data_IF_636829441372
#
_entry.id   IF_636829441372
#
_cell.length_a   1.000
_cell.length_b   1.000
_cell.length_c   1.000
_cell.angle_alpha   90.00
_cell.angle_beta   90.00
_cell.angle_gamma   90.00
#
_symmetry.space_group_name_H-M   'P 1'
#
loop_
_entity.id
_entity.type
_entity.pdbx_description
1 polymer ?
#
# COMPACT_ATOMS: atom_id res chain seq x y z
N UNK A 1 -11.55 -17.04 -2.28
CA UNK A 1 -11.88 -15.98 -0.90
C UNK A 1 -10.80 -15.58 -0.45
N UNK A 2 -9.31 -16.11 0.27
CA UNK A 2 -8.20 -15.59 0.85
C UNK A 2 -8.18 -13.92 0.46
N UNK A 3 -8.21 -13.86 -0.92
CA UNK A 3 -7.88 -12.65 -1.60
C UNK A 3 -8.65 -11.32 -1.27
N UNK A 4 -9.70 -11.45 -0.19
CA UNK A 4 -10.65 -10.31 -0.25
C UNK A 4 -10.65 -10.32 1.51
N UNK A 5 -10.53 -11.37 1.83
CA UNK A 5 -10.52 -11.60 3.39
C UNK A 5 -9.60 -10.94 4.11
N UNK A 6 -8.53 -10.89 3.35
CA UNK A 6 -7.17 -10.45 4.19
C UNK A 6 -7.08 -8.69 4.08
N UNK A 7 -7.30 -7.95 3.05
CA UNK A 7 -7.68 -6.56 3.07
C UNK A 7 -8.73 -6.39 3.70
N UNK A 8 -9.50 -7.14 3.70
CA UNK A 8 -11.01 -6.63 4.76
C UNK A 8 -10.56 -6.41 6.45
N UNK A 9 -9.50 -7.57 6.72
CA UNK A 9 -9.38 -7.68 8.15
C UNK A 9 -8.38 -6.74 8.47
N UNK A 10 -7.56 -6.22 7.65
CA UNK A 10 -6.42 -5.21 7.45
C UNK A 10 -7.40 -3.69 7.35
N UNK A 11 -8.05 -3.76 6.91
CA UNK A 11 -8.81 -1.86 6.56
C UNK A 11 -9.92 -2.12 7.79
N UNK A 12 -10.70 -3.29 8.24
CA UNK A 12 -11.76 -3.04 9.52
C UNK A 12 -10.35 -3.04 10.71
N UNK A 13 -9.54 -3.40 11.17
CA UNK A 13 -8.72 -3.09 12.00
C UNK A 13 -8.21 -1.62 11.85
N UNK A 14 -7.89 -0.92 10.99
CA UNK A 14 -7.25 0.23 10.52
C UNK A 14 -8.57 0.84 11.18
N UNK A 15 -9.77 0.99 10.51
CA UNK A 15 -10.97 1.77 10.76
C UNK A 15 -11.56 1.64 12.00
N UNK A 16 -10.95 0.26 12.65
CA UNK A 16 -12.15 0.04 14.01
C UNK A 16 -11.00 1.03 15.06
N UNK A 17 -9.66 0.66 15.04
CA UNK A 17 -8.55 2.21 15.92
C UNK A 17 -9.26 3.17 15.78
N UNK A 18 -8.76 3.62 14.24
CA UNK A 18 -9.47 5.02 13.85
C UNK A 18 -10.79 5.75 13.99
N UNK A 19 -11.97 4.90 13.72
CA UNK A 19 -13.21 5.15 14.69
C UNK A 19 -13.54 5.44 15.88
N UNK A 20 -12.66 4.00 16.99
CA UNK A 20 -12.91 4.14 18.31
C UNK A 20 -12.28 5.62 18.90
N UNK A 21 -11.16 5.96 18.33
CA UNK A 21 -10.38 7.16 18.66
C UNK A 21 -10.81 8.53 18.50
N UNK A 22 -11.72 8.70 17.38
CA UNK A 22 -12.29 9.76 16.67
C UNK A 22 -13.54 9.80 17.41
N UNK A 23 -14.24 8.22 18.22
CA UNK A 23 -15.39 8.63 18.76
C UNK A 23 -15.33 9.02 20.00
N UNK A 24 -14.15 8.16 20.90
CA UNK A 24 -13.48 8.68 22.50
C UNK A 24 -13.41 10.32 22.25
N UNK A 25 -12.30 10.41 21.51
CA UNK A 25 -11.83 12.00 21.58
C UNK A 25 -12.99 12.81 21.41
N UNK A 26 -13.96 12.47 20.26
CA UNK A 26 -14.53 13.53 19.56
C UNK A 26 -15.79 13.93 20.44
N UNK A 27 -16.40 12.46 21.16
CA UNK A 27 -17.27 12.43 22.04
C UNK A 27 -17.00 13.33 23.29
N UNK A 28 -15.88 13.09 23.66
CA UNK A 28 -15.05 13.49 25.02
C UNK A 28 -15.07 15.43 24.74
N UNK A 29 -14.59 15.67 23.85
CA UNK A 29 -14.34 16.93 23.25
C UNK A 29 -14.98 18.30 23.06
N UNK A 30 -16.14 17.29 22.66
CA UNK A 30 -17.83 17.78 21.95
C UNK A 30 -19.19 18.12 22.65
N UNK A 31 -19.18 16.85 23.00
CA UNK A 31 -20.15 16.76 24.16
C UNK A 31 -20.12 15.91 25.45
N UNK A 32 -20.87 16.36 26.48
CA UNK A 32 -20.71 16.26 27.62
C UNK A 32 -21.31 15.03 28.41
N UNK A 33 -22.36 13.93 27.13
CA UNK A 33 -23.45 12.61 27.40
C UNK A 33 -22.48 11.87 26.73
N UNK A 34 -22.06 10.73 27.55
CA UNK A 34 -21.37 9.64 27.39
C UNK A 34 -22.73 8.90 26.04
N UNK A 35 -22.53 8.33 25.00
CA UNK A 35 -23.26 8.08 23.48
C UNK A 35 -23.18 6.54 24.10
N UNK A 36 -24.76 6.25 24.42
CA UNK A 36 -24.67 4.79 24.64
C UNK A 36 -24.68 3.92 23.16
N UNK A 37 -23.53 2.60 23.94
CA UNK A 37 -23.42 1.70 22.85
C UNK A 37 -22.27 2.27 21.65
N UNK A 38 -21.42 3.11 22.69
CA UNK A 38 -20.72 3.32 21.74
C UNK A 38 -19.09 1.93 20.82
N UNK A 39 -19.00 1.63 21.78
CA UNK A 39 -18.36 0.42 21.16
C UNK A 39 -19.43 -0.33 19.63
N UNK A 40 -20.46 -0.62 19.93
CA UNK A 40 -21.07 -1.67 19.27
C UNK A 40 -21.56 -0.85 17.44
N UNK A 41 -21.36 0.80 18.28
CA UNK A 41 -21.91 1.82 16.69
C UNK A 41 -20.29 2.20 16.11
N UNK A 42 -19.14 1.89 16.78
CA UNK A 42 -18.04 2.22 16.75
C UNK A 42 -17.90 0.84 15.50
N UNK A 43 -18.58 -0.32 16.20
CA UNK A 43 -17.83 -1.63 15.67
C UNK A 43 -18.69 -2.29 14.02
N UNK A 44 -19.92 -1.73 13.90
CA UNK A 44 -20.52 -1.41 13.01
C UNK A 44 -19.90 -0.59 11.78
N UNK A 45 -19.72 0.95 12.19
CA UNK A 45 -19.28 1.91 11.40
C UNK A 45 -17.55 1.96 10.72
N UNK A 46 -17.27 1.52 11.88
CA UNK A 46 -15.81 0.65 11.26
C UNK A 46 -15.96 -0.71 10.20
N UNK A 47 -16.59 -1.36 10.15
CA UNK A 47 -16.95 -2.56 9.68
C UNK A 47 -17.89 -1.97 8.64
N UNK A 48 -18.20 -0.67 8.22
CA UNK A 48 -18.90 -0.55 6.78
C UNK A 48 -17.96 0.27 5.91
N UNK A 49 -16.94 1.16 6.47
CA UNK A 49 -16.20 1.98 5.98
C UNK A 49 -15.16 0.73 5.65
N UNK A 50 -14.97 -0.37 6.06
CA UNK A 50 -13.35 -1.26 5.36
C UNK A 50 -13.87 -2.00 4.88
N UNK A 51 -15.33 -2.39 4.69
CA UNK A 51 -16.25 -3.06 3.88
C UNK A 51 -16.18 -2.31 2.27
N UNK A 52 -16.27 -0.68 2.53
CA UNK A 52 -16.44 0.00 1.29
C UNK A 52 -14.83 0.30 0.65
N UNK A 53 -14.53 0.23 1.71
CA UNK A 53 -12.61 0.11 1.19
C UNK A 53 -12.25 -1.03 0.78
N UNK A 54 -12.64 -2.13 0.95
CA UNK A 54 -12.06 -3.03 0.11
C UNK A 54 -12.90 -3.59 -0.86
N UNK A 55 -13.80 -2.90 -1.15
CA UNK A 55 -14.59 -2.90 -2.52
C UNK A 55 -14.28 -1.94 -3.49
N UNK A 56 -13.99 -1.04 -3.36
CA UNK A 56 -13.18 -0.10 -4.12
C UNK A 56 -12.18 0.08 -4.20
N UNK A 57 -11.30 -0.39 -3.50
CA UNK A 57 -9.98 -0.35 -3.56
C UNK A 57 -9.32 1.13 -3.88
N UNK A 58 -9.56 2.04 -3.15
CA UNK A 58 -9.48 3.75 -3.83
C UNK A 58 -7.64 3.55 -3.81
N UNK A 59 -7.19 4.06 -5.06
CA UNK A 59 -5.93 4.87 -5.13
C UNK A 59 -5.90 6.58 -4.59
N UNK A 60 -5.11 6.53 -3.13
CA UNK A 60 -4.41 7.69 -2.93
C UNK A 60 -4.33 8.91 -4.57
N UNK A 61 -2.90 8.34 -5.04
CA UNK A 61 -2.87 9.32 -6.24
C UNK A 61 -3.84 9.13 -7.03
N UNK A 62 -4.75 8.77 -7.71
CA UNK A 62 -5.52 9.03 -8.46
C UNK A 62 -7.03 9.87 -7.77
N UNK A 63 -7.27 9.94 -6.56
CA UNK A 63 -8.78 10.09 -5.56
C UNK A 63 -8.88 11.08 -6.46
N UNK A 64 -8.41 12.77 -6.79
CA UNK A 64 -8.94 13.83 -7.10
C UNK A 64 -8.36 14.31 -8.49
N UNK A 65 -8.37 12.95 -9.29
CA UNK A 65 -8.52 13.23 -10.68
C UNK A 65 -8.95 12.13 -11.45
N UNK A 66 -8.97 10.76 -11.34
CA UNK A 66 -9.44 9.94 -12.55
C UNK A 66 -10.73 9.17 -11.46
N UNK A 67 -10.41 9.18 -10.35
CA UNK A 67 -11.45 8.74 -9.39
C UNK A 67 -12.23 9.45 -8.64
N UNK A 68 -12.61 10.82 -9.20
CA UNK A 68 -13.08 12.18 -8.41
C UNK A 68 -14.60 11.43 -7.77
N UNK A 69 -15.17 10.97 -8.99
CA UNK A 69 -16.65 10.21 -8.56
C UNK A 69 -16.80 9.11 -7.14
N UNK A 70 -15.96 8.58 -7.12
CA UNK A 70 -15.65 7.55 -5.78
C UNK A 70 -15.23 8.19 -5.05
N UNK A 71 -14.28 9.10 -4.83
CA UNK A 71 -13.58 9.71 -3.48
C UNK A 71 -15.31 11.13 -3.48
N UNK A 72 -15.70 11.14 -4.09
CA UNK A 72 -17.07 11.94 -3.62
C UNK A 72 -18.14 10.97 -2.57
N UNK A 73 -18.48 9.32 -4.09
CA UNK A 73 -19.51 8.35 -2.95
C UNK A 73 -18.52 8.36 -1.26
N UNK A 74 -17.24 8.01 -1.49
CA UNK A 74 -16.47 7.82 0.26
C UNK A 74 -16.95 9.03 1.00
N UNK A 75 -16.47 10.58 0.57
CA UNK A 75 -17.76 11.26 1.40
C UNK A 75 -18.91 11.26 1.79
N UNK A 76 -19.48 11.24 0.60
CA UNK A 76 -20.78 10.88 1.23
C UNK A 76 -21.24 9.59 2.60
N UNK A 77 -20.22 8.68 2.03
CA UNK A 77 -20.55 7.75 3.57
C UNK A 77 -19.78 7.99 4.65
N UNK A 78 -18.55 8.53 4.35
CA UNK A 78 -18.34 8.63 5.41
C UNK A 78 -18.96 9.86 5.91
N UNK A 79 -19.21 10.67 5.60
CA UNK A 79 -20.40 11.42 6.46
C UNK A 79 -21.53 10.98 6.98
N UNK A 80 -22.14 10.02 6.33
CA UNK A 80 -23.44 9.20 6.40
C UNK A 80 -23.07 8.38 8.01
N UNK A 81 -21.85 7.81 8.34
CA UNK A 81 -21.66 6.97 9.22
C UNK A 81 -21.58 7.87 10.50
N UNK A 82 -20.48 8.93 10.47
CA UNK A 82 -20.71 10.03 11.13
C UNK A 82 -21.44 10.52 11.69
N UNK A 83 -22.23 10.89 11.10
CA UNK A 83 -23.99 11.25 10.99
C UNK A 83 -25.49 10.52 11.66
N UNK A 84 -25.18 9.17 11.14
CA UNK A 84 -26.27 8.46 11.47
C UNK A 84 -26.07 7.44 12.63
N UNK A 85 -24.72 6.82 12.08
CA UNK A 85 -24.00 5.81 13.39
C UNK A 85 -23.35 6.15 14.74
N UNK A 86 -22.23 7.44 14.48
CA UNK A 86 -21.43 7.63 15.49
C UNK A 86 -22.69 9.16 15.82
N UNK A 87 -23.76 9.20 15.46
CA UNK A 87 -24.31 10.93 15.97
C UNK A 87 -23.53 11.98 16.04
N UNK A 88 -22.41 12.03 15.53
CA UNK A 88 -21.98 13.40 15.76
C UNK A 88 -22.67 14.56 14.77
N UNK A 89 -23.37 15.76 15.59
CA UNK A 89 -24.11 16.76 14.95
C UNK A 89 -23.15 17.02 13.13
N UNK A 90 -24.00 17.36 12.39
CA UNK A 90 -23.32 17.79 11.13
C UNK A 90 -22.51 18.11 10.87
N UNK A 91 -22.23 19.52 11.53
CA UNK A 91 -20.99 20.02 11.09
C UNK A 91 -19.59 19.67 11.45
N UNK A 92 -19.71 18.82 12.98
CA UNK A 92 -18.84 18.22 13.20
C UNK A 92 -18.54 16.78 12.63
N UNK A 93 -19.55 16.25 12.16
CA UNK A 93 -18.92 15.03 11.02
C UNK A 93 -18.68 15.23 9.88
N UNK A 94 -19.13 16.35 9.05
CA UNK A 94 -18.40 17.16 7.91
C UNK A 94 -17.11 17.22 8.37
N UNK A 95 -16.70 18.57 8.95
CA UNK A 95 -15.21 18.67 9.47
C UNK A 95 -14.47 17.57 9.46
N UNK A 96 -14.65 16.48 10.85
CA UNK A 96 -14.12 15.39 11.22
C UNK A 96 -13.72 14.29 10.23
N UNK A 97 -14.87 14.01 9.63
CA UNK A 97 -15.13 13.31 8.61
C UNK A 97 -14.50 13.51 7.07
N UNK A 98 -14.55 14.58 6.39
CA UNK A 98 -13.58 15.04 5.34
C UNK A 98 -12.04 14.83 5.90
N UNK A 99 -11.49 15.11 7.39
CA UNK A 99 -10.50 14.86 7.90
C UNK A 99 -9.72 13.48 7.78
N UNK A 100 -10.41 12.69 8.32
CA UNK A 100 -10.45 11.20 8.46
C UNK A 100 -10.52 10.71 7.02
N UNK A 101 -11.32 11.24 6.13
CA UNK A 101 -11.07 10.36 4.84
C UNK A 101 -9.78 10.25 4.21
N UNK A 102 -9.51 11.91 4.46
CA UNK A 102 -7.75 11.66 3.77
C UNK A 102 -7.15 11.49 4.32
N UNK A 103 -6.94 11.52 5.54
CA UNK A 103 -5.93 10.78 6.28
C UNK A 103 -5.71 9.19 6.35
N UNK A 104 -7.32 8.64 6.86
CA UNK A 104 -7.16 7.32 7.36
C UNK A 104 -7.05 6.21 5.94
N UNK A 105 -7.92 6.41 5.13
CA UNK A 105 -7.75 5.51 3.92
C UNK A 105 -6.53 5.45 3.31
N UNK A 106 -5.81 6.67 3.18
CA UNK A 106 -4.21 7.03 2.30
C UNK A 106 -3.22 5.87 3.19
N UNK A 107 -3.43 5.94 4.55
CA UNK A 107 -2.23 5.22 5.63
C UNK A 107 -3.36 3.45 5.69
N UNK A 108 -4.34 3.45 5.58
CA UNK A 108 -5.06 1.87 5.46
C UNK A 108 -4.01 1.27 4.30
N UNK A 109 -4.46 2.08 3.00
CA UNK A 109 -4.29 1.36 1.44
C UNK A 109 -2.53 0.97 1.46
N UNK A 110 -1.92 1.99 1.79
CA UNK A 110 -0.56 1.68 2.15
C UNK A 110 -0.17 0.59 2.96
N UNK A 111 -1.03 0.54 4.08
CA UNK A 111 -0.57 -0.48 4.74
C UNK A 111 -1.39 -2.11 4.09
N UNK A 112 -2.09 -2.04 3.75
CA UNK A 112 -2.75 -3.65 2.17
C UNK A 112 -1.85 -3.22 1.58
N UNK A 113 -0.79 -2.62 0.55
CA UNK A 113 -0.17 -2.91 -0.08
C UNK A 113 0.83 -3.29 0.22
N UNK A 114 1.53 -2.83 1.25
CA UNK A 114 2.77 -3.29 1.87
C UNK A 114 2.91 -4.78 2.20
N UNK A 115 1.68 -5.64 2.36
CA UNK A 115 1.36 -6.71 3.35
C UNK A 115 0.77 -7.55 2.06
N UNK A 116 0.08 -6.72 1.16
CA UNK A 116 -0.21 -7.81 -0.08
C UNK A 116 0.25 -7.90 -1.12
N UNK A 117 1.07 -6.99 -1.50
CA UNK A 117 2.04 -6.86 -2.76
C UNK A 117 3.30 -8.01 -2.31
N UNK A 118 3.47 -9.27 -3.24
CA UNK A 118 4.54 -10.32 -3.42
C UNK A 118 5.85 -9.90 -3.94
N UNK A 119 6.36 -9.44 -2.41
CA UNK A 119 7.96 -9.08 -2.77
C UNK A 119 8.31 -9.85 -3.83
N UNK A 120 8.79 -9.04 -5.21
CA UNK A 120 9.39 -9.52 -6.34
C UNK A 120 10.86 -10.54 -5.79
N UNK A 121 11.34 -11.07 -5.31
CA UNK A 121 11.85 -12.67 -5.05
C UNK A 121 13.04 -11.81 -5.94
N UNK A 122 13.82 -11.15 -5.89
CA UNK A 122 15.09 -10.76 -6.75
C UNK A 122 15.72 -11.69 -7.08
N UNK A 123 15.83 -12.16 -8.47
CA UNK A 123 16.07 -13.81 -9.08
C UNK A 123 17.58 -13.84 -8.32
N UNK A 124 17.89 -14.55 -7.48
CA UNK A 124 19.45 -14.66 -7.12
C UNK A 124 20.20 -15.11 -8.34
N UNK A 125 20.01 -14.34 -9.35
CA UNK A 125 20.34 -13.83 -10.53
C UNK A 125 21.86 -13.00 -11.09
N UNK A 126 22.82 -13.57 -9.97
CA UNK A 126 24.04 -13.02 -10.05
C UNK A 126 24.95 -14.47 -10.05
N UNK A 127 24.60 -15.64 -10.72
CA UNK A 127 26.06 -16.40 -10.69
C UNK A 127 26.92 -15.88 -11.34
N UNK A 128 27.41 -15.32 -10.52
CA UNK A 128 29.14 -14.39 -11.56
C UNK A 128 29.59 -15.74 -12.38
N UNK A 129 29.17 -15.42 -13.51
CA UNK A 129 29.52 -15.59 -14.85
C UNK A 129 31.04 -14.77 -14.95
N UNK A 130 31.93 -15.98 -14.12
CA UNK A 130 33.42 -15.90 -14.26
C UNK A 130 33.68 -15.95 -15.47
N UNK A 131 34.01 -14.91 -16.29
CA UNK A 131 34.46 -14.43 -17.70
C UNK A 131 35.58 -15.42 -17.91
N UNK A 132 36.08 -16.21 -18.41
CA UNK A 132 37.56 -17.08 -18.40
C UNK A 132 38.86 -15.74 -18.14
N UNK A 133 39.14 -15.78 -16.97
CA UNK A 133 40.29 -14.73 -17.02
C UNK A 133 41.29 -15.00 -18.24
N UNK A 134 40.52 -14.18 -19.45
CA UNK A 134 41.79 -14.46 -20.40
C UNK A 134 43.27 -13.38 -20.19
N UNK A 135 44.58 -14.12 -19.63
CA UNK A 135 45.84 -14.40 -19.11
C UNK A 135 45.83 -13.66 -20.96
N UNK A 136 45.43 -12.76 -21.89
CA UNK A 136 46.37 -11.94 -22.83
C UNK A 136 47.59 -11.35 -21.67
N UNK A 137 48.72 -11.94 -21.97
CA UNK A 137 50.06 -11.16 -21.40
C UNK A 137 50.39 -10.70 -22.37
N UNK A 138 50.53 -9.03 -22.25
CA UNK A 138 50.70 -8.42 -23.02
C UNK A 138 52.58 -8.49 -23.36
N UNK A 139 53.05 -9.74 -23.54
CA UNK A 139 53.94 -10.16 -24.21
C UNK A 139 54.11 -9.84 -25.86
N UNK A 140 55.41 -9.26 -26.51
CA UNK A 140 55.35 -9.09 -27.27
C UNK A 140 55.45 -10.47 -28.05
N UNK A 141 54.61 -11.10 -28.81
CA UNK A 141 54.74 -12.26 -29.32
C UNK A 141 55.88 -11.70 -30.75
N UNK A 142 57.56 -12.46 -30.38
CA UNK A 142 58.68 -12.70 -30.73
C UNK A 142 58.24 -13.81 -31.81
N UNK A 143 57.95 -14.01 -32.86
CA UNK A 143 57.24 -14.78 -34.00
C UNK A 143 58.87 -15.53 -34.01
N UNK A 144 59.40 -17.11 -33.59
CA UNK A 144 60.62 -17.80 -34.40
C UNK A 144 60.75 -17.50 -36.12
N UNK A 145 61.80 -17.45 -35.98
CA UNK A 145 62.24 -16.59 -37.56
C UNK A 145 62.14 -18.18 -38.27
N UNK A 146 61.25 -18.30 -39.77
CA UNK A 146 61.49 -19.16 -40.48
C UNK A 146 62.94 -20.02 -40.47
N UNK A 147 63.01 -20.46 -40.54
CA UNK A 147 64.10 -22.28 -40.80
C UNK A 147 64.19 -22.21 -42.29
N UNK A 148 65.29 -21.77 -43.03
CA UNK A 148 65.19 -21.97 -44.38
C UNK A 148 65.66 -23.06 -45.03
N UNK A 149 65.61 -23.90 -44.04
CA UNK A 149 66.76 -25.48 -44.31
C UNK A 149 65.61 -26.62 -45.25
N UNK A 150 64.27 -26.50 -45.38
CA UNK A 150 63.01 -27.25 -45.66
C UNK A 150 63.26 -27.39 -47.04
N UNK A 151 64.10 -26.88 -47.91
CA UNK A 151 63.73 -26.64 -49.23
C UNK A 151 64.86 -27.66 -50.23
N UNK A 152 65.63 -28.69 -49.86
CA UNK A 152 66.59 -29.52 -50.56
C UNK A 152 66.40 -30.97 -49.99
N UNK A 153 65.38 -31.87 -50.38
CA UNK A 153 65.50 -33.01 -51.02
C UNK A 153 64.41 -33.63 -51.57
N UNK A 154 64.82 -33.27 -53.13
CA UNK A 154 64.28 -34.34 -53.84
C UNK A 154 64.83 -35.85 -53.88
#
# INVERSE_FOLDING_TARGET
MGAIIWPLLIYWFAMFISCYMIVEFGQDFFYDEVTPRAGLKVGLGSFLLAALLTWLRPSFDTMFTSDLPWTVLQAIVWFAVFTLIFQFHPTHAAGIGIVALLLIPGVATMGVESIMTPTRTLASGRSLQRAPAVRRSLAPSSAPPANPAAAAKK
#
